data_IF_775063333523
#
_entry.id   IF_775063333523
#
_cell.length_a   1.000
_cell.length_b   1.000
_cell.length_c   1.000
_cell.angle_alpha   90.00
_cell.angle_beta   90.00
_cell.angle_gamma   90.00
#
_symmetry.space_group_name_H-M   'P 1'
#
loop_
_entity.id
_entity.type
_entity.pdbx_description
1 polymer ?
#
# COMPACT_ATOMS: atom_id res chain seq x y z
N UNK A 1 8.81 -7.44 -21.98
CA UNK A 1 9.31 -6.67 -21.12
C UNK A 1 7.91 -5.68 -21.20
N UNK A 2 7.00 -5.99 -20.48
CA UNK A 2 6.00 -4.47 -20.25
C UNK A 2 7.05 -3.37 -19.65
N UNK A 3 7.18 -2.08 -20.41
CA UNK A 3 7.40 -0.86 -19.29
C UNK A 3 6.43 -0.87 -18.00
N UNK A 4 6.44 -0.54 -16.86
CA UNK A 4 6.34 -0.55 -15.97
C UNK A 4 5.55 1.03 -16.02
N UNK A 5 4.03 1.32 -15.78
CA UNK A 5 3.16 2.33 -15.50
C UNK A 5 4.03 2.99 -14.72
N UNK A 6 5.04 3.92 -14.84
CA UNK A 6 5.36 4.66 -13.73
C UNK A 6 5.13 6.15 -14.43
N UNK A 7 4.75 6.69 -13.52
CA UNK A 7 4.60 8.86 -13.69
C UNK A 7 5.66 9.17 -14.38
N UNK A 8 5.75 9.76 -15.73
CA UNK A 8 6.77 10.59 -16.44
C UNK A 8 7.35 10.93 -15.40
N UNK A 9 7.53 11.45 -14.55
CA UNK A 9 8.58 12.23 -13.56
C UNK A 9 9.00 11.58 -12.21
N UNK A 10 8.65 10.28 -12.24
CA UNK A 10 8.91 9.54 -11.02
C UNK A 10 10.58 9.05 -11.46
N UNK A 11 11.15 9.92 -10.01
CA UNK A 11 12.61 9.89 -10.55
C UNK A 11 13.14 8.54 -9.42
N UNK A 12 13.94 8.08 -9.80
CA UNK A 12 14.63 6.81 -8.64
C UNK A 12 13.48 5.49 -8.97
N UNK A 13 14.25 5.07 -8.54
CA UNK A 13 13.93 3.10 -8.07
C UNK A 13 13.78 2.62 -6.76
N UNK A 14 12.02 3.58 -6.39
CA UNK A 14 11.78 2.77 -5.15
C UNK A 14 12.08 1.84 -4.71
N UNK A 15 12.57 1.33 -3.35
CA UNK A 15 13.11 0.22 -2.82
C UNK A 15 11.37 -0.20 -1.92
N UNK A 16 10.43 -1.35 -2.26
CA UNK A 16 9.62 -1.95 -1.68
C UNK A 16 10.38 -2.88 -0.84
N UNK A 17 10.13 -2.98 0.16
CA UNK A 17 10.00 -4.36 1.41
C UNK A 17 8.51 -4.82 2.36
N UNK A 18 8.16 -5.71 1.93
CA UNK A 18 7.27 -6.27 2.53
C UNK A 18 7.23 -7.49 3.78
N UNK A 19 7.27 -7.10 4.98
CA UNK A 19 6.41 -7.96 6.29
C UNK A 19 5.82 -8.80 5.96
N UNK A 20 5.56 -9.56 5.41
CA UNK A 20 3.92 -9.90 5.19
C UNK A 20 3.73 -11.34 6.61
N UNK A 21 3.13 -11.54 6.89
CA UNK A 21 2.56 -12.74 7.85
C UNK A 21 3.15 -13.80 6.93
N UNK A 22 3.31 -14.96 7.73
CA UNK A 22 3.10 -16.10 6.99
C UNK A 22 1.57 -16.51 5.90
N UNK A 23 1.79 -16.73 4.90
CA UNK A 23 0.78 -16.83 3.49
C UNK A 23 -0.19 -17.88 4.20
N UNK A 24 -1.08 -18.35 4.15
CA UNK A 24 -2.14 -18.82 3.88
C UNK A 24 -2.54 -19.78 2.78
N UNK A 25 -1.56 -20.88 2.30
CA UNK A 25 -1.14 -21.34 0.98
C UNK A 25 -1.17 -20.33 0.04
N UNK A 26 -1.31 -20.28 -0.82
CA UNK A 26 -1.16 -19.10 -2.19
C UNK A 26 -2.12 -17.97 -1.78
N UNK A 27 -2.36 -17.63 -0.73
CA UNK A 27 -2.99 -16.35 -0.62
C UNK A 27 -2.62 -15.99 0.62
N UNK A 28 -2.54 -13.82 0.68
CA UNK A 28 -2.03 -13.36 2.42
C UNK A 28 -2.53 -11.97 1.89
N UNK A 29 -2.96 -11.47 3.07
CA UNK A 29 -3.35 -10.44 3.90
C UNK A 29 -2.52 -9.90 4.47
N UNK A 30 -1.96 -8.63 3.62
CA UNK A 30 -0.81 -7.73 4.08
C UNK A 30 -1.14 -6.31 4.58
N UNK A 31 -1.07 -5.85 5.97
CA UNK A 31 -1.50 -4.48 6.12
C UNK A 31 -0.28 -3.69 5.62
N UNK A 32 -1.12 -2.97 4.96
CA UNK A 32 0.21 -1.29 4.29
C UNK A 32 0.75 -0.85 5.47
N UNK A 33 0.74 -0.92 6.83
CA UNK A 33 1.93 -0.70 7.57
C UNK A 33 2.50 -1.38 7.71
N UNK A 34 3.04 -2.43 7.23
CA UNK A 34 4.18 -3.71 7.15
C UNK A 34 4.61 -3.99 5.87
N UNK A 35 4.24 -2.56 4.85
CA UNK A 35 4.57 -2.21 3.53
C UNK A 35 5.79 -1.05 3.73
N UNK A 36 6.68 -1.22 3.30
CA UNK A 36 7.46 0.09 3.38
C UNK A 36 8.14 0.63 1.82
N UNK A 37 8.11 1.36 2.03
CA UNK A 37 8.61 2.18 0.45
C UNK A 37 9.85 3.10 1.16
N UNK A 38 10.83 2.88 0.82
CA UNK A 38 12.48 3.51 0.90
C UNK A 38 12.89 4.42 2.43
N UNK A 39 12.16 2.76 3.13
CA UNK A 39 12.04 2.64 4.67
C UNK A 39 10.43 3.29 5.03
N UNK A 40 9.97 4.15 4.53
CA UNK A 40 9.24 4.95 5.28
C UNK A 40 8.08 3.52 5.03
N UNK A 41 6.52 3.25 5.84
CA UNK A 41 5.28 2.79 5.45
C UNK A 41 4.69 2.78 4.26
N UNK A 42 4.38 2.51 4.13
CA UNK A 42 3.17 2.88 2.79
C UNK A 42 2.06 3.05 3.09
N UNK A 43 1.52 3.25 4.16
CA UNK A 43 0.31 4.42 4.85
C UNK A 43 0.82 5.66 5.19
N UNK A 44 2.04 5.74 5.66
CA UNK A 44 2.34 7.15 5.75
C UNK A 44 2.64 8.20 4.33
N UNK A 45 2.68 7.01 3.23
CA UNK A 45 2.94 7.86 1.76
C UNK A 45 1.14 7.95 1.57
N UNK A 46 0.46 7.20 1.90
CA UNK A 46 -1.04 7.13 1.27
C UNK A 46 -1.39 8.80 1.96
N UNK A 47 -0.91 8.87 3.39
CA UNK A 47 -1.73 9.83 3.89
C UNK A 47 -0.71 11.21 4.03
N UNK A 48 0.82 11.27 3.00
CA UNK A 48 1.12 12.54 2.76
C UNK A 48 0.81 13.24 2.67
N UNK A 49 -0.48 13.64 0.95
CA UNK A 49 -1.00 14.80 1.07
C UNK A 49 -2.46 14.91 1.48
N UNK A 50 -2.79 14.32 2.59
CA UNK A 50 -4.63 13.89 2.98
C UNK A 50 -4.31 14.46 4.66
N UNK A 51 -5.47 14.96 4.81
CA UNK A 51 -6.04 15.28 6.35
C UNK A 51 -7.02 14.99 6.70
N UNK A 52 -7.34 15.13 7.91
CA UNK A 52 -9.01 14.92 8.45
C UNK A 52 -9.37 13.35 8.86
N UNK A 53 -8.72 12.59 8.41
CA UNK A 53 -8.25 11.12 9.51
C UNK A 53 -7.09 11.07 10.44
N UNK A 54 -7.10 10.27 11.71
CA UNK A 54 -6.08 9.80 12.24
C UNK A 54 -5.36 9.00 11.64
N UNK A 55 -3.48 9.26 11.26
CA UNK A 55 -3.56 8.23 11.10
C UNK A 55 -3.38 6.85 11.69
N UNK A 56 -3.57 6.71 12.80
CA UNK A 56 -3.72 5.24 13.70
C UNK A 56 -5.30 4.80 13.58
N UNK A 57 -6.30 5.52 13.29
CA UNK A 57 -8.08 5.09 12.63
C UNK A 57 -7.50 4.39 11.14
N UNK A 58 -6.97 4.56 10.63
CA UNK A 58 -6.55 4.27 8.95
C UNK A 58 -6.39 3.64 8.58
N UNK A 59 -7.17 2.27 8.51
CA UNK A 59 -6.39 1.51 7.96
C UNK A 59 -6.10 0.80 6.84
N UNK A 60 -5.49 -0.03 6.15
CA UNK A 60 -5.64 -0.05 4.61
C UNK A 60 -5.12 -1.65 5.07
N UNK A 61 -5.40 -2.50 3.56
CA UNK A 61 -4.66 -4.10 3.76
C UNK A 61 -4.87 -4.27 1.88
N UNK A 62 -3.24 -4.94 1.55
CA UNK A 62 -3.80 -5.63 0.42
C UNK A 62 -3.90 -7.32 0.40
N UNK A 63 -4.82 -7.73 -0.58
CA UNK A 63 -4.65 -9.36 -0.69
C UNK A 63 -4.21 -9.53 -1.91
N UNK A 64 -3.22 -10.87 -1.81
CA UNK A 64 -2.32 -11.07 -2.29
C UNK A 64 -2.38 -12.69 -3.25
N UNK A 65 -2.42 -12.92 -3.99
CA UNK A 65 -2.58 -14.24 -4.29
C UNK A 65 -1.49 -14.56 -5.33
N UNK A 66 -1.43 -16.05 -5.43
CA UNK A 66 0.14 -16.82 -5.71
C UNK A 66 -0.11 -17.62 -7.08
N UNK A 67 -0.14 -16.40 -8.56
CA UNK A 67 -0.17 -17.14 -9.53
C UNK A 67 0.58 -17.34 -10.40
N UNK A 68 1.59 -18.90 -10.89
CA UNK A 68 2.49 -19.42 -11.81
C UNK A 68 3.82 -18.97 -10.89
N UNK A 69 3.54 -19.25 -9.64
CA UNK A 69 4.62 -18.80 -8.58
C UNK A 69 4.96 -17.32 -8.25
N UNK A 70 4.25 -16.63 -8.75
CA UNK A 70 4.90 -15.31 -8.70
C UNK A 70 3.40 -14.26 -7.88
N UNK A 71 3.88 -13.25 -6.94
CA UNK A 71 2.72 -12.66 -5.94
C UNK A 71 1.99 -11.69 -7.07
N UNK A 72 0.61 -11.51 -6.88
CA UNK A 72 0.01 -10.56 -7.73
C UNK A 72 -0.91 -9.70 -6.01
N UNK A 73 -0.95 -8.67 -6.29
CA UNK A 73 -2.13 -7.86 -5.28
C UNK A 73 -3.46 -8.03 -6.55
N UNK A 74 -5.16 -8.42 -5.75
CA UNK A 74 -5.85 -9.16 -6.33
C UNK A 74 -6.72 -8.11 -5.66
N UNK A 75 -6.45 -7.54 -4.45
CA UNK A 75 -7.80 -6.63 -3.66
C UNK A 75 -6.76 -5.41 -2.83
N UNK A 76 -7.13 -4.20 -2.88
CA UNK A 76 -6.96 -3.36 -2.10
C UNK A 76 -8.05 -2.86 -1.43
N UNK A 77 -8.10 -2.46 0.05
CA UNK A 77 -8.93 -2.15 0.89
C UNK A 77 -8.70 -1.38 2.22
N UNK A 78 -9.60 -0.18 1.80
CA UNK A 78 -9.09 0.93 2.87
C UNK A 78 -10.26 1.95 3.81
N UNK A 79 -10.06 1.61 5.17
CA UNK A 79 -11.06 2.20 5.29
C UNK A 79 -10.73 3.38 6.79
N UNK A 80 -11.39 4.69 6.50
CA UNK A 80 -11.01 5.66 7.32
C UNK A 80 -11.94 6.08 8.38
N UNK A 81 -12.80 4.97 8.78
CA UNK A 81 -13.77 4.93 9.94
C UNK A 81 -14.85 5.67 9.37
N UNK A 82 -15.34 6.51 10.60
CA UNK A 82 -16.18 7.09 10.51
C UNK A 82 -16.05 8.91 9.80
N UNK A 83 -14.01 8.61 9.36
CA UNK A 83 -13.80 10.09 9.07
C UNK A 83 -13.90 10.42 7.89
N UNK A 84 -13.25 11.44 7.03
CA UNK A 84 -13.07 12.04 5.72
C UNK A 84 -12.15 12.00 5.69
N UNK A 85 -10.91 11.58 4.13
CA UNK A 85 -9.85 12.01 3.95
C UNK A 85 -10.38 13.09 3.43
N UNK A 86 -9.31 13.85 3.24
CA UNK A 86 -9.66 15.13 2.54
C UNK A 86 -7.90 15.57 1.90
N UNK A 87 -7.89 16.07 0.59
CA UNK A 87 -6.93 16.49 0.28
C UNK A 87 -6.33 17.94 0.68
N UNK A 88 -4.79 17.70 1.25
CA UNK A 88 -4.08 19.01 1.55
C UNK A 88 -3.99 19.96 0.53
N UNK A 89 -4.20 21.56 0.88
CA UNK A 89 -3.99 22.49 0.12
C UNK A 89 -5.25 22.62 -0.97
N UNK A 90 -6.76 22.58 -0.76
CA UNK A 90 -7.86 22.95 -0.87
C UNK A 90 -8.05 24.32 0.31
#
# INVERSE_FOLDING_TARGET
MSEAFSPGNASGKPTVKVDAPTPKGDEAVVPTAKITVDGKPLRAIMLSRSHGVDPKSFTAKVETAKVNGKWYIGDFDMDTGHQTLRPQGQ
#
